data_IF_008788729977
#
_entry.id   IF_008788729977
#
_cell.length_a   1.000
_cell.length_b   1.000
_cell.length_c   1.000
_cell.angle_alpha   90.00
_cell.angle_beta   90.00
_cell.angle_gamma   90.00
#
_symmetry.space_group_name_H-M   'P 1'
#
loop_
_entity.id
_entity.type
_entity.pdbx_description
1 polymer ?
#
# COMPACT_ATOMS: atom_id res chain seq x y z
N UNK A 1 -23.42 16.37 5.27
CA UNK A 1 -23.03 15.72 6.24
C UNK A 1 -22.01 14.22 5.70
N UNK A 2 -23.21 13.20 5.50
CA UNK A 2 -22.77 12.28 4.98
C UNK A 2 -22.03 11.85 3.86
N UNK A 3 -21.95 12.82 2.72
CA UNK A 3 -20.56 12.76 1.99
C UNK A 3 -19.10 13.00 2.47
N UNK A 4 -18.89 13.84 3.54
CA UNK A 4 -17.96 13.99 4.29
C UNK A 4 -17.43 13.01 5.01
N UNK A 5 -18.74 12.39 5.73
CA UNK A 5 -18.18 11.02 6.51
C UNK A 5 -17.54 9.68 5.81
N UNK A 6 -17.84 9.65 4.39
CA UNK A 6 -17.75 8.91 3.23
C UNK A 6 -16.49 9.16 2.53
N UNK A 7 -15.92 10.22 3.11
CA UNK A 7 -14.38 10.66 2.05
C UNK A 7 -13.37 10.52 3.57
N UNK A 8 -13.76 10.72 4.60
CA UNK A 8 -12.88 10.40 5.97
C UNK A 8 -13.08 9.44 6.07
N UNK A 9 -13.90 8.57 5.68
CA UNK A 9 -13.75 6.90 5.63
C UNK A 9 -12.56 6.20 4.87
N UNK A 10 -12.77 6.90 3.60
CA UNK A 10 -12.00 6.16 2.67
C UNK A 10 -10.45 6.28 2.40
N UNK A 11 -10.14 7.66 3.30
CA UNK A 11 -8.73 8.36 3.73
C UNK A 11 -8.39 7.21 4.95
N UNK A 12 -9.24 7.28 5.62
CA UNK A 12 -8.81 6.15 6.84
C UNK A 12 -8.34 4.73 6.27
N UNK A 13 -9.26 4.20 5.26
CA UNK A 13 -8.91 3.18 4.91
C UNK A 13 -7.71 2.87 3.99
N UNK A 14 -7.08 4.01 2.99
CA UNK A 14 -5.79 4.18 2.42
C UNK A 14 -4.81 4.36 3.51
N UNK A 15 -5.07 5.05 4.75
CA UNK A 15 -4.01 5.26 5.69
C UNK A 15 -3.89 4.22 6.07
N UNK A 16 -4.59 2.74 6.88
CA UNK A 16 -4.43 1.83 7.21
C UNK A 16 -4.26 0.72 6.44
N UNK A 17 -3.82 0.64 5.17
CA UNK A 17 -3.76 0.33 4.03
C UNK A 17 -2.09 0.60 3.65
N UNK A 18 -1.94 1.82 3.59
CA UNK A 18 -0.48 2.16 3.58
C UNK A 18 0.31 1.97 4.32
N UNK A 19 0.31 1.77 6.21
CA UNK A 19 0.74 1.86 7.21
C UNK A 19 1.03 0.33 7.05
N UNK A 20 0.08 -0.95 6.86
CA UNK A 20 0.03 -2.19 6.86
C UNK A 20 0.92 -2.47 5.32
N UNK A 21 1.00 -1.97 4.54
CA UNK A 21 1.97 -2.56 2.84
C UNK A 21 3.39 -1.86 3.37
N UNK A 22 3.61 -0.81 4.29
CA UNK A 22 5.09 -0.33 4.95
C UNK A 22 5.48 -0.99 5.96
N UNK A 23 4.61 -1.68 6.62
CA UNK A 23 4.97 -2.70 7.71
C UNK A 23 5.62 -4.18 6.53
N UNK A 24 4.81 -4.58 5.83
CA UNK A 24 5.41 -5.98 5.31
C UNK A 24 6.61 -5.51 4.12
N UNK A 25 6.51 -4.23 3.59
CA UNK A 25 8.23 -4.19 2.95
C UNK A 25 9.02 -3.49 4.10
N UNK A 26 9.11 -3.29 5.29
CA UNK A 26 9.43 -3.46 6.59
C UNK A 26 10.40 -4.75 6.51
N UNK A 27 9.36 -5.75 6.77
CA UNK A 27 9.65 -7.25 7.23
C UNK A 27 10.44 -7.74 5.81
N UNK A 28 10.47 -7.52 4.93
CA UNK A 28 10.54 -8.17 3.87
C UNK A 28 12.71 -7.01 3.49
N UNK A 29 12.47 -5.77 3.80
CA UNK A 29 13.98 -5.77 3.75
C UNK A 29 15.10 -5.31 5.49
N UNK A 30 14.15 -5.98 6.16
CA UNK A 30 14.68 -5.98 7.91
C UNK A 30 15.68 -6.92 7.49
N UNK A 31 15.99 -7.60 7.05
CA UNK A 31 17.10 -9.24 6.96
C UNK A 31 18.19 -8.72 5.92
N UNK A 32 17.55 -7.28 5.26
CA UNK A 32 19.08 -7.03 4.42
C UNK A 32 19.83 -6.03 5.53
N UNK A 33 19.27 -5.41 6.76
CA UNK A 33 20.31 -4.26 7.80
C UNK A 33 20.55 -4.97 8.53
N UNK A 34 20.29 -6.21 8.79
CA UNK A 34 20.53 -6.89 10.02
C UNK A 34 21.84 -7.48 9.85
N UNK A 35 21.89 -7.34 8.14
CA UNK A 35 23.56 -8.14 8.50
C UNK A 35 23.66 -10.49 8.35
N UNK A 36 22.26 -10.74 8.05
CA UNK A 36 21.53 -12.04 8.04
C UNK A 36 22.05 -12.93 6.97
N UNK A 37 22.02 -12.32 5.62
CA UNK A 37 22.16 -12.46 4.33
C UNK A 37 23.40 -11.96 3.66
N UNK A 38 24.17 -12.80 3.26
CA UNK A 38 25.52 -12.39 2.81
C UNK A 38 25.23 -12.39 0.90
N UNK A 39 24.03 -12.60 0.74
CA UNK A 39 23.83 -13.23 -0.66
C UNK A 39 23.41 -11.55 -1.18
N UNK A 40 24.10 -11.26 -2.29
CA UNK A 40 23.51 -9.73 -2.87
C UNK A 40 22.22 -10.35 -3.71
N UNK A 41 22.40 -11.27 -4.49
CA UNK A 41 20.91 -11.18 -5.28
C UNK A 41 19.28 -11.38 -4.41
N UNK A 42 19.48 -12.17 -3.32
CA UNK A 42 18.34 -12.28 -2.20
C UNK A 42 18.48 -10.97 -2.10
N UNK A 43 19.34 -9.71 -1.81
CA UNK A 43 18.73 -8.20 -1.27
C UNK A 43 18.23 -7.50 -2.32
N UNK A 44 18.69 -8.00 -3.86
CA UNK A 44 18.36 -7.22 -4.79
C UNK A 44 16.83 -7.55 -5.15
N UNK A 45 16.51 -8.79 -5.12
CA UNK A 45 15.46 -9.55 -4.80
C UNK A 45 14.09 -8.98 -4.06
N UNK A 46 14.80 -8.33 -3.14
CA UNK A 46 14.10 -8.17 -1.41
C UNK A 46 13.25 -6.94 -1.78
N UNK A 47 14.52 -5.80 -2.60
CA UNK A 47 14.04 -4.53 -2.69
C UNK A 47 13.16 -4.38 -4.41
N UNK A 48 13.37 -5.27 -5.24
CA UNK A 48 12.15 -5.41 -5.90
C UNK A 48 11.03 -5.79 -5.76
N UNK A 49 11.05 -7.05 -5.39
CA UNK A 49 9.64 -7.28 -4.49
C UNK A 49 8.60 -5.99 -3.25
N UNK A 50 9.80 -5.67 -3.00
CA UNK A 50 9.00 -4.27 -1.88
C UNK A 50 8.69 -3.44 -2.94
N UNK A 51 9.46 -2.76 -4.00
CA UNK A 51 8.93 -1.93 -5.24
C UNK A 51 7.63 -2.36 -5.59
N UNK A 52 7.52 -3.90 -6.09
CA UNK A 52 6.55 -4.44 -6.77
C UNK A 52 5.19 -4.19 -6.02
N UNK A 53 5.46 -4.49 -4.20
CA UNK A 53 4.45 -4.42 -3.67
C UNK A 53 3.79 -2.97 -3.44
N UNK A 54 4.88 -1.91 -3.65
CA UNK A 54 4.31 -0.59 -3.16
C UNK A 54 3.15 -0.14 -4.83
N UNK A 55 3.87 -0.67 -5.90
CA UNK A 55 2.99 -0.61 -7.35
C UNK A 55 1.93 -0.80 -7.30
N UNK A 56 1.73 -2.12 -6.59
CA UNK A 56 0.18 -2.61 -7.01
C UNK A 56 -0.81 -2.01 -6.04
N UNK A 57 -0.18 -1.71 -4.30
CA UNK A 57 -0.51 -0.84 -3.47
C UNK A 57 -1.18 0.15 -4.51
N UNK A 58 -0.41 1.33 -5.16
CA UNK A 58 -0.51 2.34 -6.00
C UNK A 58 -2.01 2.22 -6.95
N UNK A 59 -1.94 0.70 -7.58
CA UNK A 59 -2.71 0.57 -8.18
C UNK A 59 -3.94 0.04 -7.99
N UNK A 60 -4.07 -0.54 -6.86
CA UNK A 60 -4.85 -0.65 -6.28
C UNK A 60 -6.12 0.28 -5.24
N UNK A 61 -4.91 0.97 -4.91
CA UNK A 61 -5.67 2.36 -4.43
C UNK A 61 -6.45 3.12 -5.55
N UNK A 62 -5.98 3.72 -6.55
CA UNK A 62 -6.39 4.04 -7.77
C UNK A 62 -7.60 3.51 -7.99
N UNK A 63 -7.87 1.91 -8.11
CA UNK A 63 -8.80 1.59 -8.66
C UNK A 63 -9.78 1.53 -7.48
N UNK A 64 -9.75 1.74 -6.17
CA UNK A 64 -10.50 1.94 -5.10
C UNK A 64 -10.88 3.36 -5.11
N UNK A 65 -10.21 4.55 -5.74
CA UNK A 65 -10.76 5.88 -5.22
C UNK A 65 -11.63 5.45 -6.57
N UNK A 66 -11.06 5.42 -7.76
CA UNK A 66 -12.34 5.49 -8.97
C UNK A 66 -13.54 4.95 -8.73
N UNK A 67 -13.61 3.80 -7.96
CA UNK A 67 -14.76 2.58 -7.62
C UNK A 67 -15.80 3.76 -6.84
N UNK A 68 -14.81 4.28 -5.77
CA UNK A 68 -15.40 4.85 -4.60
C UNK A 68 -16.20 6.52 -4.99
N UNK A 69 -15.25 7.13 -6.07
CA UNK A 69 -16.34 7.86 -7.18
C UNK A 69 -17.50 7.69 -7.57
N UNK A 70 -17.69 6.84 -7.96
CA UNK A 70 -18.39 6.59 -9.06
C UNK A 70 -19.43 5.86 -8.68
N UNK A 71 -19.58 4.95 -7.65
CA UNK A 71 -20.07 3.31 -6.81
C UNK A 71 -20.67 4.44 -5.70
N UNK A 72 -19.91 5.17 -5.04
CA UNK A 72 -20.54 5.99 -3.74
C UNK A 72 -20.46 6.96 -3.67
N UNK A 73 -20.05 8.08 -4.28
CA UNK A 73 -20.46 9.44 -4.48
C UNK A 73 -20.86 10.36 -5.09
N UNK A 74 -21.35 9.22 -6.72
CA UNK A 74 -21.88 9.92 -7.35
C UNK A 74 -23.34 9.12 -7.71
N UNK A 75 -23.54 7.84 -6.83
CA UNK A 75 -24.78 7.32 -6.22
C UNK A 75 -25.88 8.88 -5.55
N UNK A 76 -26.19 9.83 -6.31
CA UNK A 76 -26.95 10.61 -5.54
C UNK A 76 -28.10 10.36 -6.42
#
# INVERSE_FOLDING_TARGET
MRNLALMILLITIIWISFVAVLAVIGFIVLPMISGVYENLVASIMRVVASLLLFVVWLAWWAALAYYWFYKVLARR
#
